data_IF_019913261152
#
_entry.id   IF_019913261152
#
_cell.length_a   1.000
_cell.length_b   1.000
_cell.length_c   1.000
_cell.angle_alpha   90.00
_cell.angle_beta   90.00
_cell.angle_gamma   90.00
#
_symmetry.space_group_name_H-M   'P 1'
#
loop_
_entity.id
_entity.type
_entity.pdbx_description
1 polymer ?
#
# COMPACT_ATOMS: atom_id res chain seq x y z
N UNK A 1 -11.02 -1.39 30.25
CA UNK A 1 -11.77 -0.33 30.58
C UNK A 1 -12.35 0.67 29.51
N UNK A 2 -13.69 0.91 29.29
CA UNK A 2 -13.96 1.32 28.17
C UNK A 2 -14.48 2.82 29.23
N UNK A 3 -14.05 3.79 28.33
CA UNK A 3 -14.74 5.42 28.53
C UNK A 3 -15.09 6.07 27.61
N UNK A 4 -16.00 6.88 27.84
CA UNK A 4 -16.59 7.38 26.67
C UNK A 4 -17.12 8.78 27.13
N UNK A 5 -17.40 9.75 25.99
CA UNK A 5 -17.73 11.11 25.77
C UNK A 5 -19.11 11.35 24.85
N UNK A 6 -19.38 12.72 25.25
CA UNK A 6 -20.71 12.97 23.91
C UNK A 6 -19.71 13.48 22.97
N UNK A 7 -20.04 12.98 21.82
CA UNK A 7 -19.50 13.48 20.30
C UNK A 7 -20.34 13.38 19.47
N UNK A 8 -20.37 14.77 18.71
CA UNK A 8 -19.16 15.91 18.46
C UNK A 8 -19.39 16.70 19.88
N UNK A 9 -18.32 17.49 20.39
CA UNK A 9 -17.95 18.34 21.20
C UNK A 9 -17.25 19.70 20.78
N UNK A 10 -17.25 20.87 20.74
CA UNK A 10 -17.04 21.58 19.94
C UNK A 10 -15.66 22.40 20.88
N UNK A 11 -15.80 22.03 22.13
CA UNK A 11 -14.84 22.51 23.24
C UNK A 11 -13.50 21.77 23.63
N UNK A 12 -14.31 20.36 23.38
CA UNK A 12 -13.29 19.23 23.93
C UNK A 12 -14.08 17.94 23.41
N UNK A 13 -13.60 17.66 22.28
CA UNK A 13 -13.77 16.23 21.70
C UNK A 13 -13.41 14.75 22.02
N UNK A 14 -13.54 14.57 23.79
CA UNK A 14 -12.90 13.45 24.40
C UNK A 14 -11.42 13.77 24.57
N UNK A 15 -10.17 15.01 24.48
CA UNK A 15 -8.65 14.99 24.85
C UNK A 15 -8.46 15.32 26.11
N UNK A 16 -9.67 15.68 26.87
CA UNK A 16 -9.46 16.09 28.57
C UNK A 16 -9.71 14.80 28.82
N UNK A 17 -10.68 13.88 28.65
CA UNK A 17 -10.32 12.54 29.04
C UNK A 17 -9.51 11.64 28.81
N UNK A 18 -8.90 11.74 27.65
CA UNK A 18 -7.75 10.58 27.13
C UNK A 18 -6.65 11.50 28.33
N UNK A 19 -6.45 12.62 28.30
CA UNK A 19 -5.70 13.42 29.39
C UNK A 19 -5.67 12.98 30.69
N UNK A 20 -7.12 12.68 31.58
CA UNK A 20 -7.35 12.53 32.73
C UNK A 20 -6.88 11.13 32.49
N UNK A 21 -7.52 10.05 31.83
CA UNK A 21 -6.83 8.86 31.79
C UNK A 21 -5.90 8.23 32.06
N UNK A 22 -4.93 8.91 31.42
CA UNK A 22 -3.42 8.57 30.89
C UNK A 22 -2.59 8.93 33.01
N UNK A 23 -3.16 10.49 33.10
CA UNK A 23 -3.19 10.56 34.47
C UNK A 23 -3.40 9.44 35.62
N UNK A 24 -4.65 9.10 35.17
CA UNK A 24 -4.98 8.38 36.35
C UNK A 24 -4.15 6.92 35.98
N UNK A 25 -3.94 6.66 35.32
CA UNK A 25 -2.77 4.98 35.22
C UNK A 25 -1.63 5.50 35.63
N UNK A 26 -1.11 6.68 35.55
CA UNK A 26 0.37 7.00 36.36
C UNK A 26 1.34 6.56 35.62
N UNK A 27 1.34 6.28 34.07
CA UNK A 27 2.54 5.94 33.48
C UNK A 27 3.69 7.75 33.64
N UNK A 28 4.89 7.12 33.52
CA UNK A 28 6.03 8.20 33.31
C UNK A 28 6.01 8.98 32.23
N UNK A 29 6.18 8.26 31.13
CA UNK A 29 6.16 8.40 29.64
C UNK A 29 5.57 7.93 28.91
N UNK A 30 4.76 8.62 27.76
CA UNK A 30 3.51 8.00 26.78
C UNK A 30 4.76 8.34 25.14
N UNK A 31 4.80 6.93 25.02
CA UNK A 31 5.40 6.81 23.42
C UNK A 31 3.99 7.09 22.42
N UNK A 32 4.64 7.67 21.71
CA UNK A 32 4.06 7.86 20.28
C UNK A 32 4.76 7.71 19.29
N UNK A 33 4.06 7.36 17.57
CA UNK A 33 4.73 6.85 16.36
C UNK A 33 5.10 7.95 15.76
N UNK A 34 6.19 8.49 16.07
CA UNK A 34 7.51 9.87 15.74
C UNK A 34 7.94 9.30 14.98
N UNK A 35 8.59 8.00 14.36
CA UNK A 35 9.42 7.92 13.31
C UNK A 35 9.26 8.03 11.87
N UNK A 36 10.00 7.72 10.99
CA UNK A 36 10.01 7.76 9.69
C UNK A 36 9.31 6.92 9.07
N UNK A 37 7.86 7.29 8.36
CA UNK A 37 7.03 6.23 7.59
C UNK A 37 6.12 6.02 8.92
N UNK A 38 5.91 6.58 9.96
CA UNK A 38 4.94 6.16 11.03
C UNK A 38 4.08 7.77 11.36
N UNK A 39 2.96 7.67 11.79
CA UNK A 39 2.30 8.74 11.83
C UNK A 39 0.64 8.62 13.10
N UNK A 40 0.61 9.62 14.01
CA UNK A 40 -0.36 9.73 14.55
C UNK A 40 -1.65 10.01 13.75
N UNK A 41 -2.60 9.32 14.15
CA UNK A 41 -4.27 9.46 13.70
C UNK A 41 -4.90 10.24 14.34
N UNK A 42 -4.37 11.91 14.84
CA UNK A 42 -5.01 12.51 15.33
C UNK A 42 -5.15 13.90 15.10
N UNK A 43 -5.85 14.75 15.05
CA UNK A 43 -5.91 16.47 14.24
C UNK A 43 -4.93 17.02 15.27
N UNK A 44 -3.97 17.74 14.05
CA UNK A 44 -2.67 18.35 14.84
C UNK A 44 -3.05 19.27 15.83
N UNK A 45 -4.41 19.80 15.83
CA UNK A 45 -5.19 20.92 17.03
C UNK A 45 -5.00 20.00 18.29
N UNK A 46 -5.07 18.84 18.42
CA UNK A 46 -5.93 18.03 19.55
C UNK A 46 -4.61 17.71 20.23
N UNK A 47 -3.92 17.03 19.17
CA UNK A 47 -2.99 16.74 19.55
C UNK A 47 -1.85 17.76 20.56
N UNK A 48 -1.86 18.94 19.96
CA UNK A 48 -1.68 20.15 20.69
C UNK A 48 -2.00 20.13 21.93
N UNK A 49 -3.24 19.88 22.33
CA UNK A 49 -4.07 20.39 23.51
C UNK A 49 -3.79 19.35 24.70
N UNK A 50 -3.56 18.17 23.94
CA UNK A 50 -2.78 17.03 24.69
C UNK A 50 -1.35 17.31 25.09
N UNK A 51 -0.26 17.88 24.26
CA UNK A 51 0.60 17.96 24.58
C UNK A 51 0.62 18.64 25.92
N UNK A 52 -0.41 19.78 25.45
CA UNK A 52 0.02 20.83 27.07
C UNK A 52 -1.09 20.54 27.82
N UNK A 53 -1.63 19.62 27.94
CA UNK A 53 -2.29 18.63 29.24
C UNK A 53 -0.94 18.28 29.82
N UNK A 54 -0.61 16.86 29.12
CA UNK A 54 0.54 16.21 29.47
C UNK A 54 1.78 16.58 29.82
N UNK A 55 1.96 17.72 28.91
CA UNK A 55 3.65 17.91 29.43
C UNK A 55 4.52 16.95 28.69
N UNK A 56 5.89 17.18 29.56
CA UNK A 56 7.07 16.30 29.09
C UNK A 56 6.45 14.81 29.08
N UNK A 57 5.26 14.62 29.68
CA UNK A 57 5.33 12.76 29.40
C UNK A 57 5.25 12.60 27.76
N UNK A 58 4.82 13.13 26.70
CA UNK A 58 5.19 12.41 25.61
C UNK A 58 6.27 12.07 24.86
N UNK A 59 7.09 11.76 24.38
CA UNK A 59 8.29 10.98 23.55
C UNK A 59 7.72 9.92 22.70
N UNK A 60 8.75 9.52 21.63
CA UNK A 60 8.36 8.58 20.90
C UNK A 60 8.44 7.43 20.99
N UNK A 61 7.70 6.62 20.82
CA UNK A 61 7.74 5.30 20.63
C UNK A 61 9.15 3.81 20.10
N UNK A 62 10.15 4.90 20.19
CA UNK A 62 11.27 4.52 20.08
C UNK A 62 11.06 2.93 18.81
N UNK A 63 9.95 3.75 18.12
CA UNK A 63 9.65 2.38 16.49
C UNK A 63 9.03 1.06 17.07
N UNK A 64 8.14 1.10 18.68
CA UNK A 64 7.60 -0.03 19.11
C UNK A 64 6.63 -0.43 17.79
N UNK A 65 5.89 0.44 17.36
CA UNK A 65 4.61 0.16 16.64
C UNK A 65 5.24 -0.33 15.07
N UNK A 66 6.25 0.00 14.85
CA UNK A 66 6.84 -0.34 13.69
C UNK A 66 7.33 -1.65 13.74
N UNK A 67 7.74 -2.04 14.98
CA UNK A 67 8.51 -2.86 14.70
C UNK A 67 7.50 -4.60 15.53
N UNK A 68 6.01 -4.03 16.09
CA UNK A 68 4.88 -4.69 16.08
C UNK A 68 4.37 -5.33 14.72
N UNK A 69 4.19 -4.46 13.80
CA UNK A 69 3.80 -4.65 12.39
C UNK A 69 4.75 -5.41 11.29
N UNK A 70 5.84 -5.23 11.91
CA UNK A 70 6.70 -5.81 10.76
C UNK A 70 6.80 -7.17 10.17
N UNK A 71 6.61 -7.70 11.75
CA UNK A 71 6.24 -9.35 12.12
C UNK A 71 4.96 -9.72 12.16
N UNK A 72 4.54 -10.07 10.97
CA UNK A 72 3.36 -10.51 11.42
C UNK A 72 3.04 -11.96 11.91
N UNK A 73 2.14 -12.24 12.71
CA UNK A 73 1.26 -13.18 12.94
C UNK A 73 0.87 -14.28 12.27
N UNK A 74 0.40 -15.64 12.15
CA UNK A 74 -0.49 -16.33 11.46
C UNK A 74 -2.03 -15.72 10.92
N UNK A 75 -2.74 -15.02 12.35
CA UNK A 75 -3.75 -14.53 11.97
C UNK A 75 -3.52 -12.92 11.28
N UNK A 76 -2.43 -12.48 11.27
CA UNK A 76 -2.46 -11.20 10.74
C UNK A 76 -1.95 -11.91 8.58
N UNK A 77 -1.30 -13.02 8.79
CA UNK A 77 -1.16 -13.32 7.30
C UNK A 77 -2.09 -14.35 7.01
N UNK A 78 -3.09 -14.94 7.24
CA UNK A 78 -4.45 -15.15 7.27
C UNK A 78 -5.18 -14.06 6.41
N UNK A 79 -5.26 -13.05 7.36
CA UNK A 79 -6.01 -11.78 6.84
C UNK A 79 -5.18 -10.93 5.44
N UNK A 80 -4.50 -10.99 4.98
CA UNK A 80 -3.29 -10.26 4.36
C UNK A 80 -3.41 -11.67 3.05
N UNK A 81 -3.47 -12.67 3.85
CA UNK A 81 -4.18 -14.29 2.01
C UNK A 81 -5.27 -13.70 1.83
N UNK A 82 -6.26 -13.41 2.53
CA UNK A 82 -7.24 -13.05 1.72
C UNK A 82 -7.88 -11.81 1.20
N UNK A 83 -7.12 -10.64 1.24
CA UNK A 83 -7.00 -9.66 0.49
C UNK A 83 -6.24 -9.69 -0.32
N UNK A 84 -5.31 -9.95 -0.53
CA UNK A 84 -4.52 -10.70 -1.79
C UNK A 84 -5.24 -11.62 -2.62
N UNK A 85 -5.96 -12.82 -2.32
CA UNK A 85 -6.69 -12.87 -2.87
C UNK A 85 -8.02 -12.73 -3.47
N UNK A 86 -8.93 -11.73 -3.04
CA UNK A 86 -9.60 -10.37 -3.29
C UNK A 86 -9.43 -9.56 -4.93
N UNK A 87 -7.84 -8.92 -4.09
CA UNK A 87 -7.49 -8.42 -5.19
C UNK A 87 -7.00 -9.37 -6.80
N UNK A 88 -6.50 -10.42 -6.57
CA UNK A 88 -6.78 -11.73 -7.81
C UNK A 88 -7.73 -12.01 -8.36
N UNK A 89 -8.99 -11.85 -7.75
CA UNK A 89 -10.27 -12.01 -8.48
C UNK A 89 -10.12 -11.11 -9.40
N UNK A 90 -9.94 -9.39 -8.81
CA UNK A 90 -10.17 -8.86 -9.16
C UNK A 90 -9.58 -8.31 -10.72
N UNK A 91 -8.64 -8.21 -10.60
CA UNK A 91 -7.70 -8.28 -11.85
C UNK A 91 -8.12 -9.33 -12.69
N UNK A 92 -8.04 -10.34 -12.55
CA UNK A 92 -8.57 -11.73 -13.52
C UNK A 92 -10.06 -11.05 -14.10
N UNK A 93 -10.51 -9.89 -14.14
CA UNK A 93 -11.68 -9.78 -14.33
C UNK A 93 -11.38 -7.85 -15.22
N UNK A 94 -10.14 -7.86 -15.73
CA UNK A 94 -9.76 -6.58 -16.22
C UNK A 94 -9.91 -6.49 -17.28
N UNK A 95 -9.79 -7.74 -17.90
CA UNK A 95 -10.76 -8.23 -19.35
C UNK A 95 -12.18 -7.38 -19.65
N UNK A 96 -13.03 -7.70 -18.42
CA UNK A 96 -14.34 -7.21 -18.62
C UNK A 96 -14.41 -5.71 -18.98
N UNK A 97 -13.38 -4.94 -18.27
CA UNK A 97 -13.47 -3.33 -18.10
C UNK A 97 -12.52 -2.55 -19.04
N UNK A 98 -11.10 -2.84 -19.63
CA UNK A 98 -10.15 -2.11 -20.51
C UNK A 98 -10.52 -2.72 -21.48
N UNK A 99 -10.87 -2.14 -22.63
CA UNK A 99 -10.40 -2.22 -23.90
C UNK A 99 -10.45 -0.76 -24.63
N UNK A 100 -9.98 -1.13 -26.09
CA UNK A 100 -9.79 -0.08 -27.09
C UNK A 100 -11.15 1.08 -27.03
N UNK A 101 -10.51 1.81 -26.95
CA UNK A 101 -11.80 3.43 -26.44
C UNK A 101 -11.96 3.52 -25.65
N UNK A 102 -12.12 2.82 -24.35
CA UNK A 102 -12.46 2.81 -23.02
C UNK A 102 -11.61 4.09 -22.35
N UNK A 103 -12.26 5.30 -21.65
CA UNK A 103 -11.23 6.09 -21.00
C UNK A 103 -10.57 5.37 -19.74
N UNK A 104 -9.22 5.63 -19.45
CA UNK A 104 -8.47 5.91 -18.13
C UNK A 104 -9.48 5.94 -17.39
N UNK A 105 -9.76 7.14 -17.24
CA UNK A 105 -10.35 7.36 -15.73
C UNK A 105 -11.87 5.99 -15.51
N UNK A 106 -12.88 5.62 -16.72
CA UNK A 106 -13.97 4.52 -16.54
C UNK A 106 -13.16 3.48 -16.52
N UNK A 107 -11.87 2.67 -16.71
CA UNK A 107 -10.97 1.51 -15.91
C UNK A 107 -10.86 1.60 -14.80
N UNK A 108 -10.15 2.80 -14.14
CA UNK A 108 -9.78 2.81 -12.90
C UNK A 108 -11.01 2.97 -12.04
N UNK A 109 -12.07 3.61 -12.38
CA UNK A 109 -13.77 3.65 -11.66
C UNK A 109 -13.88 2.28 -11.61
N UNK A 110 -14.39 1.43 -12.35
CA UNK A 110 -14.44 0.04 -12.46
C UNK A 110 -14.04 -0.98 -12.19
N UNK A 111 -12.30 -0.97 -11.81
CA UNK A 111 -11.83 -1.68 -11.23
C UNK A 111 -11.61 -1.64 -9.63
N UNK A 112 -12.03 -0.11 -9.14
CA UNK A 112 -12.57 -0.18 -7.67
C UNK A 112 -13.52 -0.94 -7.51
N UNK A 113 -14.74 -0.53 -8.78
CA UNK A 113 -16.11 -1.60 -8.56
C UNK A 113 -16.04 -3.21 -8.51
N UNK A 114 -14.69 -3.64 -9.20
CA UNK A 114 -14.67 -5.20 -9.43
C UNK A 114 -14.02 -5.58 -7.66
N UNK A 115 -12.73 -4.18 -6.98
CA UNK A 115 -12.31 -4.82 -6.50
C UNK A 115 -13.43 -4.95 -5.11
N UNK A 116 -14.32 -4.01 -4.89
CA UNK A 116 -15.60 -4.10 -3.61
C UNK A 116 -16.06 -5.00 -4.16
N UNK A 117 -17.08 -5.55 -5.37
CA UNK A 117 -17.09 -6.83 -5.93
C UNK A 117 -17.19 -8.27 -4.88
N UNK A 118 -15.87 -7.86 -5.21
CA UNK A 118 -14.87 -9.32 -5.42
C UNK A 118 -14.44 -9.39 -3.54
N UNK A 119 -14.81 -8.42 -2.66
CA UNK A 119 -15.14 -8.84 -0.95
C UNK A 119 -14.08 -7.81 -0.74
N UNK A 120 -13.69 -6.75 -1.25
CA UNK A 120 -13.02 -5.40 -0.43
C UNK A 120 -13.61 -5.03 0.41
N UNK A 121 -13.27 -4.47 1.67
CA UNK A 121 -13.65 -3.52 2.69
C UNK A 121 -13.90 -2.04 1.91
N UNK A 122 -12.76 -1.66 1.02
CA UNK A 122 -12.50 -0.87 0.70
C UNK A 122 -11.39 -0.53 -0.09
N UNK A 123 -10.95 0.50 -1.41
CA UNK A 123 -9.92 0.63 -1.95
C UNK A 123 -9.03 2.25 -2.00
N UNK A 124 -8.56 2.46 -0.72
CA UNK A 124 -7.76 3.75 -0.79
C UNK A 124 -6.97 3.91 -1.52
N UNK A 125 -6.64 3.30 -2.04
CA UNK A 125 -5.26 3.51 -3.12
C UNK A 125 -5.79 2.94 -4.43
N UNK A 126 -5.23 3.38 -5.63
CA UNK A 126 -5.56 2.90 -6.57
C UNK A 126 -4.54 3.77 -7.78
N UNK A 127 -3.13 3.86 -8.48
CA UNK A 127 -2.65 4.15 -9.59
C UNK A 127 -2.70 3.44 -10.63
N UNK A 128 -2.21 4.07 -11.62
CA UNK A 128 -1.66 3.64 -13.11
C UNK A 128 -1.42 4.44 -13.89
N UNK A 129 -1.34 3.86 -15.11
CA UNK A 129 -1.37 4.49 -16.57
C UNK A 129 -1.36 3.49 -17.52
N UNK A 130 -1.35 3.92 -18.57
CA UNK A 130 -1.36 3.15 -19.90
C UNK A 130 -0.57 4.19 -20.94
N UNK A 131 0.14 3.04 -21.78
CA UNK A 131 0.78 3.72 -22.98
C UNK A 131 0.98 2.68 -23.82
N UNK A 132 1.86 3.62 -25.22
CA UNK A 132 2.17 2.64 -25.97
C UNK A 132 3.54 1.97 -25.64
N UNK A 133 4.07 0.46 -25.26
CA UNK A 133 5.03 0.07 -25.44
C UNK A 133 5.65 0.43 -23.81
N UNK A 134 4.79 1.05 -22.94
CA UNK A 134 4.41 1.03 -21.71
C UNK A 134 4.31 2.66 -21.22
N UNK A 135 3.91 2.70 -19.57
CA UNK A 135 3.79 3.98 -19.21
C UNK A 135 4.94 4.84 -18.73
N UNK A 136 4.56 6.16 -18.42
CA UNK A 136 6.02 7.00 -18.25
C UNK A 136 5.94 7.27 -16.96
N UNK A 137 4.63 7.37 -15.88
CA UNK A 137 4.28 7.80 -14.58
C UNK A 137 3.27 6.63 -14.15
N UNK A 138 3.88 6.10 -12.63
CA UNK A 138 3.37 5.18 -12.14
C UNK A 138 2.34 5.42 -10.89
N UNK A 139 2.67 6.54 -10.79
CA UNK A 139 1.96 7.16 -9.58
C UNK A 139 0.48 8.56 -10.14
N UNK A 140 0.25 8.34 -11.12
CA UNK A 140 -0.49 9.10 -11.38
C UNK A 140 -2.29 9.01 -11.39
N UNK A 141 -3.45 9.81 -11.51
CA UNK A 141 -4.73 9.86 -11.39
C UNK A 141 -4.81 9.42 -12.74
N UNK A 142 -6.01 8.68 -13.19
CA UNK A 142 -6.17 8.52 -14.37
C UNK A 142 -7.28 9.55 -15.07
N UNK A 143 -6.71 9.55 -16.76
CA UNK A 143 -6.99 10.48 -17.31
C UNK A 143 -8.08 10.00 -18.35
N UNK A 144 -8.80 10.79 -18.54
CA UNK A 144 -10.01 10.77 -19.68
C UNK A 144 -9.36 10.60 -21.26
N UNK A 145 -8.21 10.06 -21.32
CA UNK A 145 -7.63 9.06 -22.58
C UNK A 145 -7.80 8.07 -22.87
N UNK A 146 -8.07 7.99 -23.75
CA UNK A 146 -8.83 6.34 -24.68
C UNK A 146 -8.13 5.53 -24.68
N UNK A 147 -8.24 4.35 -24.14
CA UNK A 147 -7.17 2.86 -24.50
C UNK A 147 -6.97 3.10 -25.65
N UNK A 148 -5.58 2.55 -26.06
CA UNK A 148 -5.32 2.30 -27.75
C UNK A 148 -4.78 0.78 -27.98
N UNK A 149 -4.87 -0.21 -28.94
CA UNK A 149 -4.40 -1.04 -29.19
C UNK A 149 -2.73 -0.89 -29.52
N UNK A 150 -2.23 -1.93 -28.64
CA UNK A 150 -0.82 -2.14 -27.95
C UNK A 150 -0.52 -1.58 -27.19
N UNK A 151 -1.02 -0.64 -25.87
CA UNK A 151 -1.29 0.23 -24.83
C UNK A 151 -0.58 -0.95 -23.85
N UNK A 152 -0.07 -0.92 -23.35
CA UNK A 152 0.32 -1.16 -21.49
C UNK A 152 -0.70 -0.80 -20.56
N UNK A 153 -1.48 -1.26 -19.92
CA UNK A 153 -2.26 -0.97 -18.84
C UNK A 153 -1.49 -1.28 -17.65
N UNK A 154 -1.34 -0.43 -16.67
CA UNK A 154 -0.85 -0.79 -15.64
C UNK A 154 -1.93 -0.47 -14.37
N UNK A 155 -2.20 -1.29 -13.66
CA UNK A 155 -3.54 -1.11 -12.38
C UNK A 155 -2.01 -1.31 -11.22
N UNK A 156 -2.19 -0.74 -10.15
CA UNK A 156 -1.44 -0.96 -8.86
C UNK A 156 -2.44 -0.62 -7.65
N UNK A 157 -2.63 -1.21 -6.96
CA UNK A 157 -4.05 -1.39 -5.83
C UNK A 157 -3.95 -1.59 -4.67
N UNK A 158 -3.89 -1.01 -3.22
CA UNK A 158 -3.87 -1.41 -2.09
C UNK A 158 -5.15 -1.60 -1.68
N UNK A 159 -5.92 -2.28 -1.87
CA UNK A 159 -7.52 -2.71 -1.33
C UNK A 159 -7.39 -2.95 0.29
N UNK A 160 -8.17 -3.33 0.80
CA UNK A 160 -8.22 -3.56 2.28
C UNK A 160 -9.62 -4.43 2.45
N UNK A 161 -9.12 -5.41 3.41
CA UNK A 161 -9.82 -6.43 3.94
C UNK A 161 -9.52 -6.61 5.39
N UNK A 162 -10.90 -6.72 6.35
CA UNK A 162 -10.27 -6.50 7.70
C UNK A 162 -9.39 -5.81 8.46
N UNK A 163 -9.10 -4.17 7.87
CA UNK A 163 -8.35 -3.89 7.83
C UNK A 163 -6.82 -4.02 7.89
N UNK A 164 -6.78 -4.98 6.80
CA UNK A 164 -5.19 -4.93 6.47
C UNK A 164 -5.29 -4.81 4.50
N UNK A 165 -4.21 -4.35 4.41
CA UNK A 165 -3.85 -4.31 2.64
C UNK A 165 -3.20 -5.05 2.05
N UNK A 166 -3.89 -5.43 1.06
CA UNK A 166 -3.09 -6.29 0.17
C UNK A 166 -2.27 -4.74 -0.66
N UNK A 167 -0.81 -5.00 -1.58
CA UNK A 167 0.03 -3.88 -2.17
C UNK A 167 0.72 -4.54 -3.79
N UNK A 168 0.17 -4.70 -4.62
CA UNK A 168 0.86 -5.28 -5.86
C UNK A 168 -0.37 -4.41 -7.32
N UNK A 169 0.67 -4.37 -7.94
CA UNK A 169 0.61 -4.05 -9.70
C UNK A 169 0.18 -5.11 -10.50
N UNK A 170 -0.13 -5.37 -11.70
CA UNK A 170 -0.58 -6.16 -12.72
C UNK A 170 -0.69 -5.10 -13.97
N UNK A 171 0.24 -5.99 -15.07
CA UNK A 171 0.05 -4.81 -16.27
C UNK A 171 -0.51 -5.98 -17.74
N UNK A 172 -1.43 -5.32 -18.40
CA UNK A 172 -2.11 -5.55 -19.09
C UNK A 172 -1.78 -5.34 -20.82
N UNK A 173 -1.63 -6.19 -21.59
CA UNK A 173 -1.75 -5.33 -23.16
C UNK A 173 -3.49 -5.43 -23.50
N UNK A 174 -3.84 -4.49 -23.63
CA UNK A 174 -4.86 -3.46 -24.57
C UNK A 174 -4.56 -4.08 -26.10
N UNK A 175 -5.79 -5.07 -26.69
CA UNK A 175 -5.40 -6.24 -27.82
C UNK A 175 -4.20 -6.87 -27.40
N UNK A 176 -2.97 -6.66 -28.75
CA UNK A 176 -1.84 -7.38 -28.77
C UNK A 176 -0.66 -6.72 -28.18
N UNK A 177 0.20 -7.57 -27.29
CA UNK A 177 1.53 -7.00 -26.59
C UNK A 177 2.20 -7.12 -28.04
N UNK A 178 3.24 -5.77 -28.04
CA UNK A 178 4.48 -6.03 -28.79
C UNK A 178 5.30 -7.48 -28.39
N UNK A 179 6.63 -7.41 -29.01
CA UNK A 179 7.61 -8.67 -28.68
C UNK A 179 8.58 -8.21 -27.59
N UNK A 180 8.64 -6.53 -27.93
CA UNK A 180 9.29 -6.00 -26.48
C UNK A 180 8.60 -5.85 -25.52
N UNK A 181 7.48 -5.47 -25.09
CA UNK A 181 6.73 -5.81 -24.26
C UNK A 181 7.05 -6.75 -23.52
N UNK A 182 6.74 -8.33 -24.27
CA UNK A 182 6.58 -9.35 -23.64
C UNK A 182 7.94 -9.54 -22.97
N UNK A 183 8.83 -9.61 -23.75
CA UNK A 183 10.43 -9.78 -23.20
C UNK A 183 10.54 -8.70 -22.22
N UNK A 184 9.97 -7.62 -21.83
CA UNK A 184 10.22 -6.87 -20.48
C UNK A 184 9.03 -7.45 -19.25
N UNK A 185 7.91 -7.81 -20.60
CA UNK A 185 7.09 -8.55 -18.48
C UNK A 185 8.01 -9.91 -18.63
N UNK A 186 8.50 -10.61 -19.08
CA UNK A 186 9.90 -12.11 -19.15
C UNK A 186 10.42 -11.38 -18.19
N UNK A 187 11.27 -10.88 -18.20
CA UNK A 187 12.28 -10.06 -17.88
C UNK A 187 11.74 -9.77 -16.27
N UNK A 188 10.83 -9.01 -16.13
CA UNK A 188 10.17 -8.61 -14.68
C UNK A 188 10.10 -9.92 -13.63
N UNK A 189 9.01 -10.50 -14.61
CA UNK A 189 8.92 -11.56 -13.97
C UNK A 189 9.89 -12.35 -13.38
N UNK A 190 11.00 -12.92 -14.07
CA UNK A 190 11.96 -13.76 -13.55
C UNK A 190 12.78 -13.04 -12.62
N UNK A 191 12.55 -11.53 -12.57
CA UNK A 191 13.37 -10.80 -11.86
C UNK A 191 12.63 -10.88 -9.99
N UNK A 192 11.46 -10.95 -10.13
CA UNK A 192 10.53 -11.45 -9.02
C UNK A 192 10.50 -12.69 -8.61
N UNK A 193 10.33 -14.15 -9.62
CA UNK A 193 10.97 -14.61 -9.02
C UNK A 193 12.36 -15.42 -8.40
N UNK A 194 13.05 -14.61 -8.91
CA UNK A 194 14.79 -14.60 -8.06
C UNK A 194 14.56 -13.91 -6.83
N UNK A 195 13.72 -12.76 -6.64
CA UNK A 195 14.02 -12.48 -5.08
C UNK A 195 13.23 -13.46 -4.25
N UNK A 196 12.14 -14.17 -4.87
CA UNK A 196 11.12 -15.21 -3.47
C UNK A 196 11.73 -16.49 -3.61
N UNK A 197 12.38 -17.14 -4.86
CA UNK A 197 13.53 -17.85 -4.62
C UNK A 197 14.32 -18.14 -3.32
N UNK A 198 14.92 -16.61 -2.86
CA UNK A 198 15.92 -16.55 -2.19
C UNK A 198 15.37 -15.73 -0.02
N UNK A 199 14.05 -15.56 -0.98
CA UNK A 199 13.12 -14.58 0.28
C UNK A 199 12.75 -15.99 1.69
N UNK A 200 13.98 -15.94 2.54
CA UNK A 200 13.59 -16.60 3.73
C UNK A 200 14.23 -15.52 4.69
N UNK A 201 13.79 -16.93 5.77
CA UNK A 201 14.24 -16.15 7.04
C UNK A 201 15.91 -16.35 7.24
N UNK A 202 16.06 -14.88 7.43
CA UNK A 202 17.99 -14.66 7.97
C UNK A 202 18.25 -13.56 6.06
N UNK A 203 17.27 -13.57 5.75
CA UNK A 203 17.77 -12.50 3.97
C UNK A 203 17.33 -11.62 4.32
N UNK A 204 18.27 -10.49 4.05
CA UNK A 204 17.95 -8.91 3.82
C UNK A 204 17.56 -8.67 2.70
N UNK A 205 16.56 -7.02 2.98
CA UNK A 205 16.35 -6.15 1.74
C UNK A 205 17.13 -6.62 0.95
N UNK A 206 18.59 -5.98 1.09
CA UNK A 206 19.65 -5.89 -0.18
C UNK A 206 19.68 -6.96 -0.92
N UNK A 207 20.12 -8.07 -0.55
CA UNK A 207 20.19 -9.45 -0.97
C UNK A 207 18.63 -9.50 -1.75
N UNK A 208 17.88 -9.25 -1.43
CA UNK A 208 16.55 -9.33 -2.39
C UNK A 208 16.74 -8.00 -3.47
N UNK A 209 17.12 -6.69 -2.69
CA UNK A 209 17.30 -6.18 -3.98
C UNK A 209 18.44 -5.96 -5.56
N UNK A 210 19.26 -7.06 -4.77
CA UNK A 210 20.30 -7.29 -5.43
C UNK A 210 19.87 -8.64 -6.37
N UNK A 211 19.24 -9.52 -6.34
CA UNK A 211 18.69 -10.43 -6.82
C UNK A 211 17.91 -10.00 -8.03
N UNK A 212 16.58 -8.93 -7.95
CA UNK A 212 16.33 -8.15 -9.04
C UNK A 212 16.71 -7.59 -9.97
N UNK A 213 17.62 -6.87 -8.84
CA UNK A 213 18.35 -5.65 -9.96
C UNK A 213 19.12 -6.16 -11.19
N UNK A 214 20.20 -7.19 -10.69
CA UNK A 214 21.13 -8.02 -11.36
C UNK A 214 20.54 -8.10 -12.61
N UNK A 215 19.28 -8.76 -12.56
CA UNK A 215 18.42 -9.36 -14.11
C UNK A 215 17.57 -8.20 -14.57
N UNK A 216 17.10 -7.42 -13.74
CA UNK A 216 16.56 -6.00 -14.57
C UNK A 216 17.74 -4.85 -15.60
N UNK A 217 18.72 -5.25 -15.04
CA UNK A 217 19.96 -4.47 -15.60
C UNK A 217 20.38 -5.33 -16.60
N UNK A 218 20.54 -6.21 -16.97
CA UNK A 218 21.13 -7.50 -17.48
C UNK A 218 22.36 -8.02 -16.95
N UNK A 219 22.65 -7.69 -15.34
CA UNK A 219 24.43 -7.79 -14.62
C UNK A 219 25.30 -6.55 -14.47
N UNK A 220 24.15 -5.27 -15.00
CA UNK A 220 24.98 -3.27 -15.22
C UNK A 220 25.02 -3.56 -13.14
N UNK A 221 23.81 -3.75 -12.79
CA UNK A 221 23.64 -3.23 -11.71
C UNK A 221 23.51 -1.51 -11.74
N UNK A 222 22.81 -1.28 -10.25
CA UNK A 222 22.68 0.22 -10.39
C UNK A 222 20.92 1.18 -11.29
N UNK A 223 19.96 0.28 -11.09
CA UNK A 223 18.74 0.09 -11.87
C UNK A 223 18.51 1.76 -10.89
N UNK A 224 17.74 2.58 -11.68
CA UNK A 224 17.20 3.81 -11.41
C UNK A 224 15.67 3.61 -10.84
N UNK A 225 15.14 2.64 -10.80
CA UNK A 225 13.84 2.46 -10.81
C UNK A 225 13.81 2.17 -9.01
N UNK A 226 14.33 3.11 -8.47
CA UNK A 226 14.17 3.16 -7.20
C UNK A 226 13.81 1.64 -6.12
N UNK A 227 13.15 1.60 -5.26
CA UNK A 227 12.83 0.74 -4.80
C UNK A 227 11.88 -0.30 -5.80
N UNK A 228 12.82 -1.25 -5.49
CA UNK A 228 12.31 -2.99 -6.12
C UNK A 228 10.75 -3.19 -5.14
N UNK A 229 10.41 -3.09 -4.36
CA UNK A 229 9.85 -4.03 -3.66
C UNK A 229 9.99 -3.34 -1.61
N UNK A 230 8.95 -3.47 -0.57
CA UNK A 230 8.42 -3.00 0.15
C UNK A 230 7.93 -4.15 1.26
N UNK A 231 7.42 -3.56 2.25
CA UNK A 231 6.90 -4.06 3.39
C UNK A 231 5.12 -4.12 3.38
N UNK A 232 4.65 -5.09 3.47
CA UNK A 232 3.07 -4.92 3.79
C UNK A 232 2.63 -5.00 5.55
N UNK A 233 1.36 -4.34 5.31
CA UNK A 233 0.74 -5.14 6.75
C UNK A 233 -0.42 -4.12 6.96
N UNK A 234 -0.70 -3.34 7.72
CA UNK A 234 -1.70 -2.48 8.20
C UNK A 234 -1.19 -1.05 7.69
#
# INVERSE_FOLDING_TARGET
DIRTWRAPDYVDDGIGLLAETIREIGVKTIGIPDGIETHLRMPIADFRVLQGLLGSKIGGDAGIMRRLRMVKSEAEIAVITRACAVANRAFARVHEIARVGVPLSEVFRKFQMLCLDEGADWVPYLAGGAGQGGYGDVISPATDTPLKEGDVLMLDTGLVVDGYFCDFDRNFAIGSASEATQAAHEKLSDAVEAAMAIAKVGATAAELFHAMDRIVTGGAGGSDAGRLGHGLGM
#
